data_IF_388592639527
#
_entry.id   IF_388592639527
#
_cell.length_a   1.000
_cell.length_b   1.000
_cell.length_c   1.000
_cell.angle_alpha   90.00
_cell.angle_beta   90.00
_cell.angle_gamma   90.00
#
_symmetry.space_group_name_H-M   'P 1'
#
loop_
_entity.id
_entity.type
_entity.pdbx_description
1 polymer ?
#
# COMPACT_ATOMS: atom_id res chain seq x y z
N UNK A 1 7.06 20.54 8.65
CA UNK A 1 6.20 19.83 9.46
C UNK A 1 5.75 19.75 10.58
N UNK A 2 4.51 19.96 10.77
CA UNK A 2 4.58 19.92 12.43
C UNK A 2 3.15 19.25 13.39
N UNK A 3 3.36 18.21 14.07
CA UNK A 3 2.70 17.30 14.38
C UNK A 3 2.13 17.26 15.74
N UNK A 4 0.99 17.36 16.21
CA UNK A 4 -0.09 17.32 16.82
C UNK A 4 -0.03 15.78 17.89
N UNK A 5 0.57 16.11 19.38
CA UNK A 5 0.14 14.54 19.68
C UNK A 5 -1.11 14.97 20.90
N UNK A 6 -1.52 13.92 21.67
CA UNK A 6 -2.20 14.23 22.43
C UNK A 6 -0.79 14.63 24.01
N UNK A 7 -1.80 15.17 24.66
CA UNK A 7 -1.26 15.59 25.73
C UNK A 7 -0.16 14.54 27.06
N UNK A 8 -0.69 13.61 26.98
CA UNK A 8 -0.05 12.47 27.78
C UNK A 8 1.13 11.77 26.98
N UNK A 9 1.34 11.67 25.37
CA UNK A 9 1.69 11.10 24.54
C UNK A 9 3.11 12.28 24.18
N UNK A 10 2.66 13.25 24.18
CA UNK A 10 3.24 14.76 24.14
C UNK A 10 5.02 14.59 25.60
N UNK A 11 3.37 14.27 26.44
CA UNK A 11 4.71 14.66 28.20
C UNK A 11 5.24 13.36 27.91
N UNK A 12 5.56 12.18 27.67
CA UNK A 12 5.97 11.14 27.37
C UNK A 12 7.13 10.99 26.15
N UNK A 13 6.91 11.40 25.21
CA UNK A 13 7.94 11.54 24.29
C UNK A 13 8.78 12.44 24.22
N UNK A 14 8.46 14.07 25.18
CA UNK A 14 8.92 14.86 25.64
C UNK A 14 10.58 14.81 26.83
N UNK A 15 9.93 13.68 27.65
CA UNK A 15 10.70 13.15 28.76
C UNK A 15 11.82 11.83 28.12
N UNK A 16 11.58 11.59 27.06
CA UNK A 16 12.07 9.94 26.26
C UNK A 16 12.62 10.58 25.23
N UNK A 17 13.10 11.61 24.97
CA UNK A 17 13.52 11.98 23.27
C UNK A 17 13.87 13.69 23.61
N UNK A 18 15.34 13.34 23.56
CA UNK A 18 16.13 14.59 23.56
C UNK A 18 16.13 15.75 22.39
N UNK A 19 15.62 16.74 22.62
CA UNK A 19 15.09 18.25 21.55
C UNK A 19 15.27 17.83 19.91
N UNK A 20 16.53 18.08 19.81
CA UNK A 20 17.34 17.25 18.94
C UNK A 20 17.05 16.27 18.01
N UNK A 21 16.44 15.10 18.29
CA UNK A 21 16.37 13.68 17.75
C UNK A 21 14.88 13.46 17.96
N UNK A 22 14.03 15.06 18.37
CA UNK A 22 12.30 14.22 18.33
C UNK A 22 12.38 14.54 16.95
N UNK A 23 12.53 15.41 15.82
CA UNK A 23 11.82 15.03 14.56
C UNK A 23 12.50 14.03 13.68
N UNK A 24 13.83 13.23 13.98
CA UNK A 24 14.07 12.08 13.46
C UNK A 24 13.06 11.33 14.14
N UNK A 25 13.03 10.95 15.55
CA UNK A 25 12.24 9.82 16.14
C UNK A 25 10.96 9.88 15.57
N UNK A 26 10.14 10.82 14.88
CA UNK A 26 8.79 11.10 14.59
C UNK A 26 8.57 10.64 13.39
N UNK A 27 9.85 10.97 12.48
CA UNK A 27 10.36 10.50 10.72
C UNK A 27 10.30 8.55 10.59
N UNK A 28 10.85 8.50 11.39
CA UNK A 28 11.49 7.35 11.54
C UNK A 28 10.21 6.34 12.30
N UNK A 29 9.23 6.63 13.58
CA UNK A 29 8.63 5.86 13.82
C UNK A 29 7.09 5.97 13.09
N UNK A 30 6.95 6.86 12.04
CA UNK A 30 5.94 6.79 11.24
C UNK A 30 6.42 6.35 9.61
N UNK A 31 7.52 6.00 9.40
CA UNK A 31 8.34 5.66 7.93
C UNK A 31 7.83 4.00 8.49
N UNK A 32 8.39 3.30 9.81
CA UNK A 32 8.04 2.15 10.43
C UNK A 32 6.20 1.96 10.24
N UNK A 33 5.59 3.12 10.47
CA UNK A 33 4.13 2.27 10.78
C UNK A 33 3.35 2.13 9.35
N UNK A 34 3.89 2.59 8.49
CA UNK A 34 3.67 3.19 7.12
C UNK A 34 3.77 1.85 5.99
N UNK A 35 4.87 1.72 6.65
CA UNK A 35 5.79 -0.22 6.13
C UNK A 35 5.10 -0.99 6.13
N UNK A 36 4.59 -1.42 7.73
CA UNK A 36 3.40 -2.39 8.17
C UNK A 36 2.31 -1.98 8.00
N UNK A 37 2.00 -1.30 7.62
CA UNK A 37 0.67 -0.89 7.09
C UNK A 37 0.61 -1.33 5.55
N UNK A 38 1.38 -0.90 4.50
CA UNK A 38 1.40 -1.19 3.47
C UNK A 38 1.76 -2.74 2.91
N UNK A 39 2.79 -3.73 4.29
CA UNK A 39 3.09 -4.95 4.01
C UNK A 39 1.85 -5.99 4.51
N UNK A 40 0.75 -5.58 5.14
CA UNK A 40 -0.49 -5.28 5.52
C UNK A 40 -1.71 -5.51 4.19
N UNK A 41 -1.34 -4.47 3.90
CA UNK A 41 -2.61 -4.35 2.80
C UNK A 41 -1.81 -5.42 1.68
N UNK A 42 -1.18 -5.14 1.39
CA UNK A 42 0.22 -6.12 0.68
C UNK A 42 -0.35 -7.67 0.36
N UNK A 43 -0.47 -8.07 1.22
CA UNK A 43 -0.80 -9.49 2.45
C UNK A 43 -1.93 -9.76 1.95
N UNK A 44 -3.53 -8.57 2.62
CA UNK A 44 -4.82 -8.47 2.28
C UNK A 44 -5.12 -8.72 0.25
N UNK A 45 -4.12 -8.54 0.38
CA UNK A 45 -4.57 -8.06 -1.55
C UNK A 45 -4.03 -9.79 -2.24
N UNK A 46 -2.89 -10.03 -1.65
CA UNK A 46 -2.84 -11.33 -1.96
C UNK A 46 -3.68 -12.56 -1.76
N UNK A 47 -4.19 -12.56 -0.62
CA UNK A 47 -5.42 -13.35 0.01
C UNK A 47 -6.59 -13.37 -0.74
N UNK A 48 -6.90 -11.95 -1.02
CA UNK A 48 -7.91 -12.04 -1.81
C UNK A 48 -7.66 -12.23 -3.40
N UNK A 49 -6.47 -12.37 -3.98
CA UNK A 49 -6.37 -12.66 -5.55
C UNK A 49 -6.11 -14.07 -5.24
N UNK A 50 -5.96 -14.54 -4.16
CA UNK A 50 -5.69 -16.53 -4.22
C UNK A 50 -7.02 -16.89 -3.87
N UNK A 51 -8.30 -16.63 -4.57
CA UNK A 51 -9.52 -17.07 -4.42
C UNK A 51 -9.66 -17.73 -5.56
N UNK A 52 -10.73 -19.02 -5.36
CA UNK A 52 -11.11 -19.97 -6.68
C UNK A 52 -12.09 -18.96 -7.69
N UNK A 53 -12.24 -17.81 -7.35
CA UNK A 53 -13.29 -17.20 -8.13
C UNK A 53 -12.40 -16.35 -9.01
N UNK A 54 -11.52 -15.58 -8.22
CA UNK A 54 -10.51 -14.95 -8.70
C UNK A 54 -9.93 -15.66 -10.04
N UNK A 55 -9.42 -16.35 -9.80
CA UNK A 55 -9.01 -17.60 -10.92
C UNK A 55 -9.35 -18.01 -11.83
N UNK A 56 -10.78 -18.11 -11.59
CA UNK A 56 -11.80 -18.64 -12.96
C UNK A 56 -11.60 -17.20 -13.53
N UNK A 57 -11.69 -16.02 -13.32
CA UNK A 57 -11.51 -15.20 -14.07
C UNK A 57 -10.34 -15.01 -14.98
N UNK A 58 -9.33 -14.98 -14.10
CA UNK A 58 -8.23 -14.85 -14.49
C UNK A 58 -8.20 -15.98 -16.16
N UNK A 59 -8.46 -17.25 -15.72
CA UNK A 59 -8.67 -18.39 -16.39
C UNK A 59 -9.45 -17.84 -17.91
N UNK A 60 -10.20 -17.34 -17.68
CA UNK A 60 -11.46 -16.96 -18.51
C UNK A 60 -11.00 -16.14 -19.36
N UNK A 61 -9.94 -14.89 -18.63
CA UNK A 61 -9.62 -14.00 -19.84
C UNK A 61 -8.23 -14.08 -20.34
N UNK A 62 -7.72 -15.07 -20.04
CA UNK A 62 -6.66 -15.65 -20.76
C UNK A 62 -6.96 -16.69 -21.84
N UNK A 63 -8.08 -17.31 -21.60
CA UNK A 63 -8.79 -17.93 -22.94
C UNK A 63 -9.14 -16.88 -23.73
N UNK A 64 -8.95 -15.86 -23.79
CA UNK A 64 -9.51 -14.86 -25.15
C UNK A 64 -8.27 -14.40 -25.98
N UNK A 65 -8.57 -14.83 -27.36
CA UNK A 65 -7.88 -14.75 -28.44
C UNK A 65 -7.27 -12.99 -28.06
N UNK A 66 -5.92 -13.10 -27.90
CA UNK A 66 -5.09 -11.45 -28.07
C UNK A 66 -5.24 -11.10 -29.66
N UNK A 67 -6.18 -11.38 -30.39
CA UNK A 67 -6.05 -10.60 -31.83
C UNK A 67 -6.90 -8.71 -31.73
N UNK A 68 -5.77 -8.36 -31.69
CA UNK A 68 -5.74 -6.65 -31.58
C UNK A 68 -6.50 -6.34 -33.41
N UNK A 69 -7.97 -6.69 -33.78
CA UNK A 69 -8.04 -6.44 -34.88
C UNK A 69 -7.83 -4.71 -34.96
N UNK A 70 -7.15 -4.08 -35.58
CA UNK A 70 -6.85 -2.88 -35.89
C UNK A 70 -8.34 -2.26 -36.88
N UNK A 71 -8.91 -1.27 -36.62
CA UNK A 71 -10.28 -1.32 -37.60
C UNK A 71 -9.96 -0.68 -39.18
N UNK A 72 -9.08 -0.11 -39.59
CA UNK A 72 -8.60 0.10 -41.04
C UNK A 72 -8.25 -1.37 -41.66
N UNK A 73 -7.72 -2.78 -41.21
CA UNK A 73 -7.34 -3.70 -41.78
C UNK A 73 -8.33 -4.35 -42.71
N UNK A 74 -9.71 -3.75 -42.78
CA UNK A 74 -10.75 -4.15 -43.33
C UNK A 74 -11.35 -2.67 -44.20
N UNK A 75 -10.34 -2.31 -44.53
CA UNK A 75 -10.85 -0.79 -45.52
C UNK A 75 -9.93 -1.47 -46.49
N UNK A 76 -10.41 -2.52 -47.82
CA UNK A 76 -10.24 -2.18 -49.09
C UNK A 76 -11.30 -2.31 -49.54
#
# INVERSE_FOLDING_TARGET
MTFTLPEPLAARFAKHVAARDRSRYVAEAVAERLAEREHRLIRSCNVANETAEVAEIEREFDALPDVVSEPWTHAR
#
